data_IF_945970593924
#
_entry.id   IF_945970593924
#
_cell.length_a   1.000
_cell.length_b   1.000
_cell.length_c   1.000
_cell.angle_alpha   90.00
_cell.angle_beta   90.00
_cell.angle_gamma   90.00
#
_symmetry.space_group_name_H-M   'P 1'
#
loop_
_entity.id
_entity.type
_entity.pdbx_description
1 polymer ?
#
# COMPACT_ATOMS: atom_id res chain seq x y z
N UNK A 1 15.30 -30.71 18.87
CA UNK A 1 13.68 -31.73 17.97
C UNK A 1 12.81 -30.84 18.04
N UNK A 2 12.05 -30.41 19.20
CA UNK A 2 10.63 -29.17 18.44
C UNK A 2 10.49 -28.05 17.76
N UNK A 3 11.94 -27.73 18.00
CA UNK A 3 12.58 -26.25 16.79
C UNK A 3 12.17 -26.45 15.30
N UNK A 4 12.80 -27.60 14.69
CA UNK A 4 13.21 -28.28 13.39
C UNK A 4 11.52 -28.43 13.15
N UNK A 5 10.88 -29.63 14.12
CA UNK A 5 9.76 -30.06 13.63
C UNK A 5 8.24 -29.16 13.22
N UNK A 6 8.40 -28.07 14.22
CA UNK A 6 7.61 -26.93 13.97
C UNK A 6 8.02 -26.13 12.48
N UNK A 7 9.01 -25.87 12.12
CA UNK A 7 9.63 -25.01 11.00
C UNK A 7 9.02 -26.00 9.86
N UNK A 8 9.08 -27.87 10.18
CA UNK A 8 9.05 -28.76 8.78
C UNK A 8 7.66 -28.44 8.75
N UNK A 9 6.65 -28.28 9.90
CA UNK A 9 5.55 -28.92 9.69
C UNK A 9 4.77 -27.12 8.91
N UNK A 10 5.22 -25.79 9.18
CA UNK A 10 5.13 -24.72 9.12
C UNK A 10 5.30 -24.51 7.45
N UNK A 11 6.77 -24.52 7.03
CA UNK A 11 6.80 -25.39 5.92
C UNK A 11 6.45 -25.98 5.06
N UNK A 12 6.03 -27.23 5.17
CA UNK A 12 4.54 -28.15 4.81
C UNK A 12 3.63 -27.01 4.73
N UNK A 13 2.91 -26.53 5.29
CA UNK A 13 1.88 -25.68 5.84
C UNK A 13 1.80 -24.62 4.86
N UNK A 14 2.90 -23.84 4.64
CA UNK A 14 2.87 -22.83 3.81
C UNK A 14 2.93 -24.03 2.19
N UNK A 15 3.88 -24.53 1.83
CA UNK A 15 4.07 -24.57 0.79
C UNK A 15 1.84 -25.79 0.50
N UNK A 16 1.65 -26.24 1.37
CA UNK A 16 0.32 -26.63 0.72
C UNK A 16 -0.81 -25.64 0.64
N UNK A 17 -0.50 -24.76 1.33
CA UNK A 17 -1.20 -23.24 0.98
C UNK A 17 -1.01 -22.53 -0.42
N UNK A 18 0.00 -22.49 -0.49
CA UNK A 18 0.74 -22.48 -1.79
C UNK A 18 -0.02 -23.15 -3.16
N UNK A 19 0.06 -24.75 -2.64
CA UNK A 19 -0.52 -25.71 -3.61
C UNK A 19 -1.99 -25.56 -4.01
N UNK A 20 -2.55 -25.03 -2.51
CA UNK A 20 -3.73 -24.80 -2.94
C UNK A 20 -4.30 -24.04 -3.88
N UNK A 21 -3.49 -22.82 -3.45
CA UNK A 21 -3.72 -21.75 -4.62
C UNK A 21 -2.99 -21.96 -6.15
N UNK A 22 -2.69 -23.16 -6.58
CA UNK A 22 -2.01 -23.36 -7.94
C UNK A 22 -3.05 -23.26 -8.36
N UNK A 23 -3.92 -22.22 -9.03
CA UNK A 23 -4.16 -21.75 -10.10
C UNK A 23 -4.21 -22.78 -11.35
N UNK A 24 -4.84 -24.08 -11.43
CA UNK A 24 -4.42 -25.10 -12.21
C UNK A 24 -4.70 -24.46 -13.65
N UNK A 25 -3.38 -24.55 -14.37
CA UNK A 25 -3.10 -23.90 -15.73
C UNK A 25 -4.23 -23.85 -16.60
N UNK A 26 -5.19 -24.94 -16.59
CA UNK A 26 -6.63 -24.74 -16.72
C UNK A 26 -7.56 -23.88 -16.56
N UNK A 27 -7.41 -23.17 -15.36
CA UNK A 27 -8.14 -21.39 -15.35
C UNK A 27 -7.45 -20.81 -16.00
N UNK A 28 -6.44 -20.20 -16.25
CA UNK A 28 -5.91 -19.66 -16.80
C UNK A 28 -6.06 -18.86 -18.05
N UNK A 29 -6.96 -19.58 -18.83
CA UNK A 29 -7.44 -19.45 -20.35
C UNK A 29 -9.33 -19.60 -19.85
N UNK A 30 -10.09 -19.60 -18.59
CA UNK A 30 -11.40 -19.55 -18.19
C UNK A 30 -11.51 -18.07 -18.34
N UNK A 31 -12.29 -18.01 -18.75
CA UNK A 31 -13.55 -16.28 -18.75
C UNK A 31 -14.38 -16.46 -18.00
N UNK A 32 -14.22 -17.43 -17.10
CA UNK A 32 -15.91 -17.95 -16.15
C UNK A 32 -16.01 -17.57 -15.39
N UNK A 33 -16.20 -15.67 -14.88
CA UNK A 33 -16.37 -15.12 -13.71
C UNK A 33 -17.10 -15.60 -12.38
N UNK A 34 -18.16 -16.63 -12.60
CA UNK A 34 -18.48 -17.92 -11.73
C UNK A 34 -17.28 -18.58 -10.88
N UNK A 35 -16.32 -19.05 -11.93
CA UNK A 35 -15.28 -20.09 -11.17
C UNK A 35 -14.51 -19.50 -10.34
N UNK A 36 -14.29 -18.09 -11.24
CA UNK A 36 -13.26 -17.30 -10.17
C UNK A 36 -14.23 -16.81 -8.64
N UNK A 37 -15.32 -16.37 -8.61
CA UNK A 37 -16.27 -16.19 -7.48
C UNK A 37 -16.37 -17.34 -6.79
N UNK A 38 -15.78 -18.34 -7.26
CA UNK A 38 -16.20 -19.58 -6.16
C UNK A 38 -14.75 -19.82 -5.86
N UNK A 39 -13.94 -19.72 -6.51
CA UNK A 39 -12.49 -20.27 -5.69
C UNK A 39 -12.04 -18.97 -4.95
N UNK A 40 -12.50 -17.47 -5.41
CA UNK A 40 -12.26 -16.65 -4.22
C UNK A 40 -13.01 -16.99 -2.95
N UNK A 41 -14.45 -17.55 -2.88
CA UNK A 41 -15.33 -18.03 -2.13
C UNK A 41 -14.41 -18.84 -0.82
N UNK A 42 -13.87 -20.09 -1.68
CA UNK A 42 -12.85 -21.33 -0.94
C UNK A 42 -11.65 -20.44 -0.50
N UNK A 43 -10.98 -19.75 -1.15
CA UNK A 43 -9.78 -19.33 -0.48
C UNK A 43 -9.37 -18.11 0.15
N UNK A 44 -10.51 -17.24 0.26
CA UNK A 44 -10.62 -15.99 1.46
C UNK A 44 -12.14 -15.49 2.04
N UNK A 45 -11.88 -16.40 3.43
CA UNK A 45 -12.91 -16.12 4.42
C UNK A 45 -13.36 -14.59 4.79
N UNK A 46 -12.68 -13.71 4.84
CA UNK A 46 -13.40 -12.69 4.95
C UNK A 46 -14.29 -11.97 4.06
N UNK A 47 -14.08 -12.96 2.34
CA UNK A 47 -14.81 -12.63 1.09
C UNK A 47 -16.35 -12.91 1.40
N UNK A 48 -16.36 -14.36 2.14
CA UNK A 48 -16.70 -15.17 2.00
C UNK A 48 -18.25 -14.89 3.23
N UNK A 49 -17.23 -14.58 4.65
CA UNK A 49 -17.99 -13.92 5.99
C UNK A 49 -18.40 -12.59 5.09
N UNK A 50 -18.20 -11.71 4.56
CA UNK A 50 -19.22 -10.42 4.14
C UNK A 50 -20.24 -10.73 3.63
N UNK A 51 -20.23 -11.59 2.52
CA UNK A 51 -21.09 -12.33 1.49
C UNK A 51 -22.25 -12.54 2.36
N UNK A 52 -21.65 -13.48 3.02
CA UNK A 52 -23.20 -14.20 3.88
C UNK A 52 -23.40 -13.22 4.70
N UNK A 53 -22.83 -11.97 5.00
CA UNK A 53 -23.74 -11.06 6.52
C UNK A 53 -24.30 -10.48 5.92
N UNK A 54 -24.98 -10.48 4.62
CA UNK A 54 -26.58 -9.62 4.07
C UNK A 54 -26.38 -8.06 4.31
N UNK A 55 -25.09 -7.59 5.21
CA UNK A 55 -24.70 -6.22 5.65
C UNK A 55 -24.17 -4.87 5.07
N UNK A 56 -23.87 -5.63 3.46
CA UNK A 56 -22.76 -4.79 2.93
C UNK A 56 -24.08 -4.13 1.28
N UNK A 57 -23.64 -3.07 1.38
CA UNK A 57 -25.37 -2.50 0.09
C UNK A 57 -24.02 -2.79 -1.33
N UNK A 58 -22.88 -2.56 -0.77
CA UNK A 58 -21.67 -3.28 -2.38
C UNK A 58 -21.24 -4.53 -2.20
N UNK A 59 -21.05 -5.44 -2.81
CA UNK A 59 -20.00 -7.08 -2.51
C UNK A 59 -19.67 -7.53 -3.76
N UNK A 60 -19.06 -6.55 -4.79
CA UNK A 60 -18.18 -6.99 -5.56
C UNK A 60 -16.97 -6.94 -5.69
N UNK A 61 -16.05 -7.38 -6.62
CA UNK A 61 -14.41 -7.60 -6.22
C UNK A 61 -13.76 -6.38 -6.29
N UNK A 62 -13.73 -5.32 -6.71
CA UNK A 62 -13.33 -3.81 -6.74
C UNK A 62 -13.55 -3.32 -4.68
N UNK A 63 -14.72 -3.80 -4.61
CA UNK A 63 -15.03 -3.56 -2.74
C UNK A 63 -13.86 -4.14 -2.40
N UNK A 64 -14.19 -5.85 -2.22
CA UNK A 64 -13.78 -6.49 -1.61
C UNK A 64 -12.03 -6.13 -1.91
N UNK A 65 -11.06 -5.75 -2.87
CA UNK A 65 -10.30 -5.75 -3.02
C UNK A 65 -9.87 -4.25 -2.05
N UNK A 66 -10.52 -2.99 -2.09
CA UNK A 66 -10.60 -1.99 -1.37
C UNK A 66 -10.55 -2.27 0.23
N UNK A 67 -11.59 -3.27 0.39
CA UNK A 67 -11.46 -3.27 1.92
C UNK A 67 -10.66 -3.76 1.93
N UNK A 68 -9.93 -4.98 1.60
CA UNK A 68 -8.73 -5.62 2.24
C UNK A 68 -7.29 -4.96 2.51
N UNK A 69 -7.37 -3.88 1.69
CA UNK A 69 -6.13 -3.07 1.21
C UNK A 69 -6.57 -1.76 2.59
N UNK A 70 -7.21 -1.33 2.74
CA UNK A 70 -7.59 -0.42 3.79
C UNK A 70 -7.60 -1.09 5.66
N UNK A 71 -8.74 -2.35 5.54
CA UNK A 71 -8.56 -3.15 6.73
C UNK A 71 -7.01 -3.24 7.08
N UNK A 72 -6.06 -3.82 6.63
CA UNK A 72 -4.66 -3.90 6.94
C UNK A 72 -3.83 -2.41 7.22
N UNK A 73 -4.21 -1.58 6.51
CA UNK A 73 -3.72 -0.29 6.76
C UNK A 73 -4.08 0.51 7.75
N UNK A 74 -5.18 0.61 8.11
CA UNK A 74 -5.84 1.00 9.24
C UNK A 74 -6.32 0.24 10.31
N UNK A 75 -5.59 -1.11 10.73
CA UNK A 75 -5.60 -1.56 11.49
C UNK A 75 -4.81 -0.89 12.45
N UNK A 76 -3.71 0.01 12.03
CA UNK A 76 -2.43 0.66 12.85
C UNK A 76 -2.79 1.69 12.75
N UNK A 77 -3.71 3.22 12.55
CA UNK A 77 -3.96 3.81 12.52
C UNK A 77 -4.46 3.98 14.55
N UNK A 78 -3.58 4.90 14.98
CA UNK A 78 -4.47 5.01 16.51
C UNK A 78 -5.77 4.67 16.85
N UNK A 79 -5.43 3.80 17.58
CA UNK A 79 -7.15 3.38 17.80
C UNK A 79 -8.07 4.39 17.72
N UNK A 80 -9.59 4.00 17.11
CA UNK A 80 -10.42 4.44 16.87
C UNK A 80 -11.19 5.56 17.90
N UNK A 81 -10.77 5.05 19.27
CA UNK A 81 -10.75 5.50 20.70
C UNK A 81 -9.89 6.66 20.86
N UNK A 82 -8.95 6.54 20.25
CA UNK A 82 -7.92 7.95 20.87
C UNK A 82 -7.87 8.95 19.22
N UNK A 83 -8.89 8.55 18.58
CA UNK A 83 -9.16 9.62 17.37
C UNK A 83 -10.51 10.01 18.00
N UNK A 84 -11.36 9.76 18.38
CA UNK A 84 -12.63 10.05 18.58
C UNK A 84 -12.35 10.70 19.64
N UNK A 85 -11.43 10.93 20.74
CA UNK A 85 -11.14 11.69 21.49
C UNK A 85 -10.30 12.83 21.16
N UNK A 86 -9.88 12.56 19.86
CA UNK A 86 -9.17 13.68 19.09
C UNK A 86 -10.10 14.59 18.18
N UNK A 87 -11.16 13.83 18.03
CA UNK A 87 -12.63 15.12 17.03
C UNK A 87 -12.28 16.32 17.67
N UNK A 88 -12.13 17.51 17.23
CA UNK A 88 -11.30 18.89 17.51
C UNK A 88 -12.94 19.41 18.13
N UNK A 89 -12.72 20.37 18.64
CA UNK A 89 -13.63 21.39 18.98
C UNK A 89 -13.83 21.83 17.93
N UNK A 90 -12.78 22.34 17.47
CA UNK A 90 -12.90 22.90 15.80
C UNK A 90 -13.75 21.96 14.69
N UNK A 91 -13.45 21.13 14.42
CA UNK A 91 -14.53 20.32 13.33
C UNK A 91 -15.82 20.03 13.71
N UNK A 92 -16.22 19.94 15.22
CA UNK A 92 -17.38 19.96 15.65
C UNK A 92 -18.27 21.56 15.38
N UNK A 93 -17.53 22.73 15.36
CA UNK A 93 -17.78 24.11 15.20
C UNK A 93 -17.96 24.34 13.90
N UNK A 94 -16.75 23.63 12.85
CA UNK A 94 -16.81 23.90 11.59
C UNK A 94 -17.80 23.62 10.84
N UNK A 95 -18.31 22.13 11.22
CA UNK A 95 -19.66 21.23 10.96
C UNK A 95 -21.31 21.83 11.40
N UNK A 96 -20.98 22.88 12.35
CA UNK A 96 -21.99 23.15 12.65
C UNK A 96 -22.23 24.77 12.12
N UNK A 97 -20.95 25.25 11.49
CA UNK A 97 -20.92 26.62 10.62
C UNK A 97 -21.35 26.51 9.49
N UNK A 98 -20.77 25.34 8.76
CA UNK A 98 -20.58 25.40 7.29
C UNK A 98 -22.08 24.53 6.92
N UNK A 99 -22.87 23.86 7.72
CA UNK A 99 -24.03 23.23 7.47
C UNK A 99 -23.94 21.90 6.72
N UNK A 100 -23.13 21.02 7.56
CA UNK A 100 -23.15 19.67 7.22
C UNK A 100 -22.79 19.17 5.87
N UNK A 101 -21.60 19.71 5.83
CA UNK A 101 -20.27 19.14 4.81
C UNK A 101 -20.20 17.66 5.55
N UNK A 102 -20.60 16.38 4.60
CA UNK A 102 -20.18 15.13 4.94
C UNK A 102 -19.03 15.12 5.26
N UNK A 103 -18.33 15.06 6.52
CA UNK A 103 -16.58 15.24 7.19
C UNK A 103 -16.33 13.98 6.75
N UNK A 104 -17.02 12.51 6.35
CA UNK A 104 -16.73 10.97 6.24
C UNK A 104 -16.54 11.31 4.97
N UNK A 105 -16.98 12.16 4.13
CA UNK A 105 -16.98 11.89 2.59
C UNK A 105 -15.56 12.62 2.10
N UNK A 106 -15.43 13.54 2.85
CA UNK A 106 -13.98 14.02 2.96
C UNK A 106 -12.77 13.44 3.33
N UNK A 107 -12.82 12.53 3.82
CA UNK A 107 -11.83 11.32 4.63
C UNK A 107 -10.96 10.78 3.25
N UNK A 108 -12.99 9.99 3.42
CA UNK A 108 -12.27 9.25 1.61
C UNK A 108 -12.31 9.53 -0.01
N UNK A 109 -12.42 10.85 0.24
CA UNK A 109 -12.12 12.11 -1.04
C UNK A 109 -10.84 11.45 -1.84
N UNK A 110 -11.21 11.11 -2.87
CA UNK A 110 -10.10 10.83 -4.08
C UNK A 110 -10.77 10.75 -5.24
N UNK A 111 -9.70 11.12 -6.57
CA UNK A 111 -9.99 11.21 -7.91
C UNK A 111 -9.31 9.58 -8.29
N UNK A 112 -9.01 8.88 -7.85
CA UNK A 112 -7.59 7.98 -7.65
C UNK A 112 -8.22 6.58 -7.57
N UNK A 113 -9.56 5.89 -8.04
CA UNK A 113 -9.93 4.84 -7.12
C UNK A 113 -8.78 3.42 -7.84
N UNK A 114 -8.17 2.77 -7.11
CA UNK A 114 -7.16 1.96 -7.30
C UNK A 114 -8.12 0.93 -8.45
N UNK A 115 -9.97 0.39 -7.37
CA UNK A 115 -10.37 -0.30 -8.44
C UNK A 115 -11.25 0.26 -9.20
N UNK A 116 -11.42 0.25 -10.39
CA UNK A 116 -12.78 0.48 -10.92
C UNK A 116 -13.91 -0.99 -11.05
N UNK A 117 -14.82 -0.40 -10.27
CA UNK A 117 -15.90 -1.03 -10.31
C UNK A 117 -16.92 -2.22 -11.05
N UNK A 118 -16.28 -1.35 -12.68
CA UNK A 118 -16.91 -2.10 -14.00
C UNK A 118 -16.06 -3.13 -14.27
N UNK A 119 -15.00 -2.99 -14.11
CA UNK A 119 -13.59 -3.76 -15.05
C UNK A 119 -12.91 -4.55 -13.82
N UNK A 120 -12.79 -4.23 -12.45
CA UNK A 120 -12.33 -5.18 -11.72
C UNK A 120 -12.97 -6.57 -11.12
N UNK A 121 -12.64 -7.59 -11.92
CA UNK A 121 -13.10 -8.79 -11.66
C UNK A 121 -12.66 -9.93 -10.77
N UNK A 122 -13.72 -10.73 -9.84
CA UNK A 122 -13.39 -11.81 -9.17
C UNK A 122 -12.07 -12.51 -10.00
N UNK A 123 -11.37 -12.95 -10.81
CA UNK A 123 -10.18 -13.13 -11.86
C UNK A 123 -9.08 -12.68 -11.18
N UNK A 124 -9.24 -11.01 -11.37
CA UNK A 124 -8.66 -9.85 -10.91
C UNK A 124 -7.71 -9.76 -9.69
N UNK A 125 -9.20 -9.80 -8.80
CA UNK A 125 -8.99 -10.14 -7.21
C UNK A 125 -8.60 -11.36 -6.54
N UNK A 126 -8.58 -12.34 -7.07
CA UNK A 126 -8.28 -13.58 -6.43
C UNK A 126 -6.44 -13.44 -6.84
N UNK A 127 -6.16 -13.26 -8.22
CA UNK A 127 -4.50 -12.67 -9.04
C UNK A 127 -3.79 -12.00 -7.88
N UNK A 128 -4.53 -10.67 -7.82
CA UNK A 128 -4.08 -10.03 -6.99
C UNK A 128 -3.86 -10.53 -5.40
N UNK A 129 -4.78 -10.86 -4.90
CA UNK A 129 -4.65 -11.52 -3.40
C UNK A 129 -3.57 -13.12 -3.29
N UNK A 130 -4.03 -13.58 -4.42
CA UNK A 130 -2.72 -14.76 -4.36
C UNK A 130 -1.34 -14.23 -4.09
N UNK A 131 -0.90 -13.61 -5.08
CA UNK A 131 0.47 -12.72 -5.39
C UNK A 131 0.69 -11.63 -4.01
N UNK A 132 -0.39 -11.60 -3.36
CA UNK A 132 0.27 -10.49 -2.16
C UNK A 132 0.55 -11.69 -0.99
N UNK A 133 -0.75 -12.71 -0.78
CA UNK A 133 -0.01 -14.02 -0.14
C UNK A 133 1.29 -14.57 -0.38
N UNK A 134 1.52 -14.92 -1.46
CA UNK A 134 2.78 -15.62 -2.24
C UNK A 134 4.26 -14.80 -1.75
N UNK A 135 4.04 -13.61 -1.81
CA UNK A 135 4.80 -12.88 -1.29
C UNK A 135 5.39 -12.58 0.07
N UNK A 136 4.17 -12.56 0.48
CA UNK A 136 4.26 -13.06 2.26
C UNK A 136 4.77 -14.04 2.83
N UNK A 137 4.87 -14.89 1.89
CA UNK A 137 5.08 -16.76 2.30
C UNK A 137 6.61 -16.66 2.10
N UNK A 138 7.23 -15.74 1.39
CA UNK A 138 8.71 -15.71 0.65
C UNK A 138 9.51 -15.42 2.49
N UNK A 139 8.89 -14.68 2.89
CA UNK A 139 9.36 -14.74 4.61
C UNK A 139 9.55 -15.94 5.19
N UNK A 140 8.70 -17.06 5.25
CA UNK A 140 9.08 -18.29 5.67
C UNK A 140 9.58 -19.30 4.69
N UNK A 141 9.29 -19.23 3.52
CA UNK A 141 9.70 -19.84 2.38
C UNK A 141 10.67 -19.28 1.13
N UNK A 142 12.13 -19.17 1.67
CA UNK A 142 13.33 -18.55 0.61
C UNK A 142 13.15 -18.45 -0.71
N UNK A 143 12.29 -19.72 -0.98
CA UNK A 143 12.67 -19.39 -2.89
C UNK A 143 11.66 -18.67 -3.31
N UNK A 144 12.00 -17.63 -4.80
CA UNK A 144 11.31 -16.96 -5.32
C UNK A 144 10.23 -17.79 -6.60
N UNK A 145 10.71 -18.70 -6.80
CA UNK A 145 10.35 -20.23 -7.69
C UNK A 145 8.90 -20.00 -7.70
N UNK A 146 7.94 -19.86 -6.80
CA UNK A 146 6.91 -20.08 -7.05
C UNK A 146 6.24 -18.46 -7.57
N UNK A 147 7.12 -17.44 -6.87
CA UNK A 147 6.62 -15.83 -7.04
C UNK A 147 6.87 -15.24 -8.91
N UNK A 148 7.82 -15.94 -9.30
CA UNK A 148 8.21 -16.04 -10.91
C UNK A 148 7.42 -16.82 -11.59
N UNK A 149 7.08 -17.80 -11.01
CA UNK A 149 5.92 -18.78 -12.29
C UNK A 149 4.59 -18.42 -12.36
N UNK A 150 4.49 -17.49 -10.99
CA UNK A 150 2.95 -16.40 -10.55
C UNK A 150 2.99 -15.61 -11.38
N UNK A 151 3.82 -14.64 -11.60
CA UNK A 151 4.31 -13.58 -12.07
C UNK A 151 4.64 -14.03 -13.60
N UNK A 152 5.04 -14.60 -14.27
CA UNK A 152 5.10 -15.14 -15.89
C UNK A 152 3.38 -15.61 -16.10
N UNK A 153 2.78 -16.11 -15.39
CA UNK A 153 1.23 -16.31 -15.71
C UNK A 153 0.46 -15.20 -16.03
N UNK A 154 0.61 -14.60 -14.49
CA UNK A 154 -0.61 -13.37 -13.99
C UNK A 154 0.04 -12.22 -13.76
N UNK A 155 1.65 -11.57 -14.29
CA UNK A 155 1.90 -10.52 -13.64
C UNK A 155 1.43 -9.62 -14.63
N UNK A 156 0.74 -9.78 -15.72
CA UNK A 156 0.00 -8.56 -16.95
C UNK A 156 -1.06 -8.37 -15.97
N UNK A 157 -1.85 -8.60 -15.40
CA UNK A 157 -3.22 -8.34 -15.07
C UNK A 157 -2.45 -8.10 -13.53
N UNK A 158 -1.99 -7.54 -13.10
CA UNK A 158 -1.82 -6.64 -11.65
C UNK A 158 -1.26 -5.14 -11.86
N UNK A 159 -2.60 -4.58 -11.85
CA UNK A 159 -2.15 -3.63 -11.81
C UNK A 159 -1.96 -2.58 -10.43
N UNK A 160 -2.58 -3.69 -9.57
CA UNK A 160 -2.13 -2.84 -7.94
C UNK A 160 -1.89 -4.18 -7.14
N UNK A 161 -0.99 -3.82 -6.64
CA UNK A 161 -0.33 -4.67 -5.45
C UNK A 161 -0.34 -3.62 -3.94
N UNK A 162 -0.75 -4.35 -2.79
CA UNK A 162 -0.27 -4.10 -1.58
C UNK A 162 0.87 -4.94 -1.04
N UNK A 163 2.14 -4.64 -0.26
CA UNK A 163 2.62 -5.40 -0.12
C UNK A 163 3.24 -5.46 1.52
N UNK A 164 3.31 -6.00 2.46
CA UNK A 164 3.98 -5.92 4.00
C UNK A 164 5.46 -5.78 3.26
N UNK A 165 6.04 -4.90 4.31
CA UNK A 165 7.27 -5.27 4.69
C UNK A 165 7.79 -6.64 5.22
N UNK A 166 7.87 -7.27 4.58
CA UNK A 166 8.75 -8.62 5.26
C UNK A 166 10.00 -8.63 5.77
N UNK A 167 10.46 -9.37 6.54
CA UNK A 167 11.87 -9.64 7.19
C UNK A 167 12.31 -11.07 6.40
N UNK A 168 13.67 -10.79 6.15
CA UNK A 168 14.11 -11.76 5.21
C UNK A 168 15.83 -12.14 6.03
N UNK A 169 16.09 -12.69 7.22
CA UNK A 169 17.62 -12.00 7.40
C UNK A 169 18.31 -13.35 6.87
N UNK A 170 18.00 -14.21 5.55
CA UNK A 170 18.66 -15.09 5.26
C UNK A 170 19.08 -14.68 3.74
N UNK A 171 18.22 -13.55 3.50
CA UNK A 171 18.62 -12.77 1.67
C UNK A 171 20.11 -12.31 2.08
N UNK A 172 21.05 -12.59 1.12
CA UNK A 172 21.95 -11.31 0.90
C UNK A 172 21.77 -9.99 1.08
N UNK A 173 20.59 -9.81 1.26
CA UNK A 173 19.81 -8.45 1.59
C UNK A 173 18.46 -8.59 1.85
N UNK A 174 17.92 -7.85 3.37
CA UNK A 174 16.61 -8.34 3.66
C UNK A 174 15.35 -7.53 2.77
N UNK A 175 15.81 -6.76 1.92
CA UNK A 175 14.94 -5.84 1.24
C UNK A 175 14.76 -6.78 -0.16
N UNK A 176 15.56 -7.82 -0.51
CA UNK A 176 16.38 -7.65 -2.28
C UNK A 176 15.00 -8.23 -2.84
N UNK A 177 13.99 -8.64 -2.29
CA UNK A 177 12.47 -9.33 -2.95
C UNK A 177 11.90 -7.86 -3.53
N UNK A 178 12.28 -6.75 -3.53
CA UNK A 178 11.54 -5.95 -3.87
C UNK A 178 12.20 -5.51 -5.41
N UNK A 179 13.51 -5.80 -5.12
CA UNK A 179 14.45 -5.75 -7.03
C UNK A 179 13.96 -6.84 -7.58
N UNK A 180 13.61 -8.05 -6.81
CA UNK A 180 13.11 -9.40 -7.53
C UNK A 180 11.83 -9.62 -7.98
N UNK A 181 11.30 -8.88 -8.21
CA UNK A 181 9.63 -8.67 -8.16
C UNK A 181 9.16 -8.06 -8.90
N UNK A 182 9.14 -6.54 -8.14
CA UNK A 182 8.42 -5.43 -9.00
C UNK A 182 8.66 -5.49 -10.56
N UNK A 183 9.79 -4.97 -10.77
CA UNK A 183 10.58 -4.93 -11.88
C UNK A 183 9.57 -5.34 -12.97
N UNK A 184 8.96 -6.84 -12.70
CA UNK A 184 8.51 -8.02 -13.66
C UNK A 184 7.20 -7.32 -13.46
N UNK A 185 6.32 -6.97 -12.68
CA UNK A 185 4.86 -6.06 -12.84
C UNK A 185 4.68 -5.29 -13.85
N UNK A 186 5.14 -5.64 -14.80
CA UNK A 186 4.62 -4.07 -15.71
C UNK A 186 3.41 -3.42 -16.50
N UNK A 187 2.46 -4.36 -15.84
CA UNK A 187 0.96 -3.78 -15.85
C UNK A 187 0.78 -2.78 -14.06
N UNK A 188 1.68 -2.74 -13.52
CA UNK A 188 1.70 -2.10 -12.13
C UNK A 188 1.03 -0.77 -12.30
N UNK A 189 0.22 -0.60 -11.84
CA UNK A 189 -0.15 1.32 -11.68
C UNK A 189 -0.02 1.78 -10.27
N UNK A 190 -0.10 0.87 -9.30
CA UNK A 190 -0.58 1.26 -8.11
C UNK A 190 0.50 0.36 -7.16
N UNK A 191 1.52 0.68 -6.56
CA UNK A 191 2.19 0.11 -5.45
C UNK A 191 2.02 0.77 -3.97
N UNK A 192 1.18 0.03 -3.11
CA UNK A 192 1.50 0.01 -1.50
C UNK A 192 2.00 -1.16 -0.78
N UNK A 193 3.42 -0.35 -0.51
CA UNK A 193 3.63 -0.57 0.20
C UNK A 193 3.40 -0.01 2.28
N UNK A 194 3.65 -1.23 3.37
CA UNK A 194 3.20 -0.98 4.57
C UNK A 194 3.45 -1.86 5.24
N UNK A 195 3.88 -1.72 6.50
CA UNK A 195 4.18 -2.01 7.43
C UNK A 195 3.53 -2.05 9.32
N UNK A 196 3.78 -2.91 9.57
CA UNK A 196 3.19 -2.57 11.32
C UNK A 196 3.89 -2.12 12.36
N UNK A 197 3.35 -1.60 13.32
CA UNK A 197 4.04 -0.87 13.79
C UNK A 197 5.35 -1.52 14.56
N UNK A 198 5.08 -2.77 15.14
CA UNK A 198 6.58 -3.64 15.63
C UNK A 198 7.26 -3.92 14.20
N UNK A 199 7.16 -3.55 13.23
CA UNK A 199 7.95 -3.67 11.84
C UNK A 199 9.09 -3.94 11.64
N UNK A 200 9.48 -4.95 10.54
CA UNK A 200 11.10 -4.38 10.14
C UNK A 200 11.47 -3.00 9.99
N UNK A 201 12.87 -3.05 10.30
CA UNK A 201 13.02 -1.21 10.02
C UNK A 201 13.43 -1.65 8.18
N UNK A 202 12.54 -0.48 7.90
CA UNK A 202 13.11 -0.31 6.57
C UNK A 202 13.93 1.02 6.26
N UNK A 203 15.28 0.72 6.33
CA UNK A 203 16.29 1.23 6.65
C UNK A 203 16.78 1.51 4.74
N UNK A 204 18.10 2.19 4.96
CA UNK A 204 18.76 2.89 3.69
C UNK A 204 19.39 1.75 2.55
N UNK A 205 18.95 0.53 2.95
CA UNK A 205 19.23 -0.51 1.91
C UNK A 205 17.56 -0.87 1.23
N UNK A 206 16.67 -0.62 2.21
CA UNK A 206 15.33 -0.99 1.76
C UNK A 206 14.53 0.29 0.94
N UNK A 207 15.61 1.43 1.12
CA UNK A 207 14.82 2.79 -0.38
C UNK A 207 15.88 2.23 -1.17
N UNK A 208 17.34 1.73 -0.97
CA UNK A 208 18.09 1.45 -2.00
C UNK A 208 17.22 0.21 -3.03
N UNK A 209 17.04 -1.01 -2.68
CA UNK A 209 16.06 -1.81 -3.33
C UNK A 209 14.93 -1.22 -3.71
N UNK A 210 14.19 -0.50 -3.08
CA UNK A 210 12.76 0.15 -3.78
C UNK A 210 13.61 1.17 -4.78
N UNK A 211 14.22 1.74 -4.86
CA UNK A 211 14.79 2.74 -5.76
C UNK A 211 15.56 2.17 -7.08
N UNK A 212 16.16 0.90 -6.78
CA UNK A 212 16.56 0.08 -7.81
C UNK A 212 15.35 -0.89 -8.53
N UNK A 213 14.57 -1.10 -7.86
CA UNK A 213 12.98 -1.84 -8.34
C UNK A 213 12.44 -0.97 -9.15
N UNK A 214 11.77 0.32 -8.88
CA UNK A 214 11.12 1.31 -9.92
C UNK A 214 12.11 1.95 -10.73
N UNK A 215 13.16 1.81 -10.60
CA UNK A 215 14.37 2.11 -11.87
C UNK A 215 14.14 0.77 -13.08
N UNK A 216 14.30 -0.21 -12.65
CA UNK A 216 13.94 -1.26 -13.63
C UNK A 216 12.64 -1.70 -14.21
N UNK A 217 11.67 -1.56 -13.06
CA UNK A 217 9.96 -0.94 -13.61
C UNK A 217 9.97 -0.13 -15.06
N UNK A 218 10.79 1.03 -14.57
CA UNK A 218 10.56 2.38 -15.39
C UNK A 218 10.98 2.10 -16.64
N UNK A 219 12.29 1.16 -16.83
CA UNK A 219 13.01 0.44 -17.88
C UNK A 219 12.69 -0.71 -18.90
N UNK A 220 11.58 -1.28 -17.84
CA UNK A 220 10.85 -2.61 -18.71
C UNK A 220 9.71 -2.50 -19.09
N UNK A 221 9.44 -0.56 -19.67
CA UNK A 221 8.30 -0.33 -19.81
C UNK A 221 6.71 -0.32 -19.23
N UNK A 222 6.97 -0.54 -17.64
CA UNK A 222 6.27 -0.36 -16.24
C UNK A 222 5.98 1.16 -15.92
N UNK A 223 5.21 1.67 -15.40
CA UNK A 223 4.69 2.79 -14.94
C UNK A 223 3.88 2.98 -14.24
N UNK A 224 3.93 3.65 -12.85
CA UNK A 224 3.37 3.63 -11.83
C UNK A 224 2.49 5.43 -11.25
N UNK A 225 1.26 4.99 -11.48
CA UNK A 225 0.53 6.38 -11.34
C UNK A 225 0.15 6.50 -10.01
N UNK A 226 0.31 5.77 -8.52
CA UNK A 226 0.26 6.03 -7.57
C UNK A 226 1.55 5.10 -6.83
N UNK A 227 1.91 5.59 -5.90
CA UNK A 227 2.83 5.35 -4.81
C UNK A 227 2.28 5.24 -3.34
N UNK A 228 2.18 4.61 -2.28
CA UNK A 228 1.65 4.09 -1.28
C UNK A 228 2.51 3.86 -0.36
N UNK A 229 3.48 4.13 0.73
CA UNK A 229 4.14 4.39 1.75
C UNK A 229 3.65 4.06 3.21
N UNK A 230 2.98 3.51 4.18
CA UNK A 230 2.49 3.44 5.28
C UNK A 230 2.95 2.97 6.25
N UNK A 231 3.66 3.73 7.33
CA UNK A 231 4.73 2.79 8.35
C UNK A 231 5.91 2.60 7.89
N UNK A 232 6.33 2.74 6.99
CA UNK A 232 7.66 2.38 5.76
C UNK A 232 8.68 3.22 6.41
N UNK A 233 8.43 4.68 6.12
CA UNK A 233 9.02 5.83 6.24
C UNK A 233 9.49 5.83 7.90
N UNK A 234 9.74 5.31 8.41
CA UNK A 234 10.36 5.32 9.97
C UNK A 234 12.14 6.02 9.89
N UNK A 235 12.28 6.82 11.13
CA UNK A 235 13.56 7.09 11.87
C UNK A 235 14.50 8.21 11.16
N UNK A 236 13.92 8.93 10.26
CA UNK A 236 14.33 10.26 9.97
C UNK A 236 15.87 10.05 9.27
N UNK A 237 15.62 10.59 8.02
CA UNK A 237 17.04 10.95 6.98
C UNK A 237 16.79 9.84 5.81
N UNK A 238 15.15 9.44 5.60
CA UNK A 238 14.73 9.47 4.36
C UNK A 238 14.42 10.30 3.25
N UNK A 239 14.63 11.37 3.55
CA UNK A 239 14.21 12.58 2.25
C UNK A 239 14.74 12.38 1.56
N UNK A 240 16.57 12.28 1.47
CA UNK A 240 17.02 12.13 -0.23
C UNK A 240 16.91 10.48 -0.51
N UNK A 241 16.35 9.53 0.37
CA UNK A 241 16.48 8.61 -0.15
C UNK A 241 15.06 8.24 -0.95
N UNK A 242 14.30 8.74 -0.43
CA UNK A 242 12.36 8.88 -1.00
C UNK A 242 12.77 9.84 -2.16
N UNK A 243 13.48 10.89 -2.45
CA UNK A 243 13.83 11.99 -3.50
C UNK A 243 14.05 10.53 -4.72
N UNK A 244 15.30 9.90 -4.52
CA UNK A 244 15.96 8.69 -5.62
C UNK A 244 14.87 8.07 -5.83
N UNK A 245 14.06 6.90 -5.15
CA UNK A 245 12.88 6.40 -5.71
C UNK A 245 11.94 7.52 -6.19
N UNK A 246 11.33 8.45 -6.19
CA UNK A 246 10.24 9.22 -6.94
C UNK A 246 11.52 9.28 -8.68
N UNK A 247 12.54 9.32 -8.30
CA UNK A 247 12.77 10.27 -10.26
C UNK A 247 12.37 9.18 -10.98
N UNK A 248 11.71 7.74 -10.91
CA UNK A 248 12.14 6.85 -11.81
C UNK A 248 10.38 7.12 -12.01
N UNK A 249 9.66 7.67 -11.27
CA UNK A 249 8.41 7.55 -11.43
C UNK A 249 7.63 8.90 -12.30
N UNK A 250 7.94 9.03 -13.68
CA UNK A 250 7.73 10.40 -14.28
C UNK A 250 6.11 10.86 -14.38
N UNK A 251 5.46 9.25 -14.60
CA UNK A 251 3.86 9.39 -14.74
C UNK A 251 3.31 9.75 -13.37
N UNK A 252 3.91 9.75 -12.04
CA UNK A 252 3.31 9.40 -10.79
C UNK A 252 2.12 10.73 -10.61
N UNK A 253 1.02 10.48 -9.94
CA UNK A 253 -0.02 11.34 -9.71
C UNK A 253 -0.39 11.04 -8.17
N UNK A 254 -0.44 10.51 -7.49
CA UNK A 254 -0.72 9.86 -6.25
C UNK A 254 0.70 9.66 -5.72
N UNK A 255 0.84 10.46 -4.33
CA UNK A 255 1.75 10.25 -3.32
C UNK A 255 0.51 10.07 -1.93
N UNK A 256 1.16 9.06 -1.19
CA UNK A 256 0.10 8.68 0.32
C UNK A 256 1.31 8.53 1.29
N UNK A 257 1.78 8.85 2.09
CA UNK A 257 2.66 9.02 3.62
C UNK A 257 2.12 9.05 4.44
N UNK A 258 0.70 8.45 4.20
CA UNK A 258 0.20 8.25 5.78
C UNK A 258 0.51 7.76 6.96
N UNK A 259 0.44 7.98 8.05
CA UNK A 259 0.65 6.69 8.70
C UNK A 259 2.31 6.37 8.99
N UNK A 260 2.83 7.79 8.61
CA UNK A 260 4.43 7.35 8.94
C UNK A 260 4.67 8.38 9.90
N UNK A 261 6.34 8.36 10.72
CA UNK A 261 6.87 9.49 11.46
C UNK A 261 8.18 10.55 10.18
N UNK A 262 7.25 11.43 10.03
CA UNK A 262 8.48 12.20 9.31
C UNK A 262 8.86 13.00 10.08
N UNK A 263 10.35 13.00 9.69
CA UNK A 263 11.42 14.22 10.66
C UNK A 263 11.37 15.35 9.37
N UNK A 264 12.00 16.40 9.56
CA UNK A 264 11.75 17.89 8.92
C UNK A 264 13.10 17.46 8.19
N UNK A 265 13.57 16.91 7.81
CA UNK A 265 14.25 16.59 6.53
C UNK A 265 13.65 15.63 5.53
N UNK A 266 12.79 14.49 5.91
CA UNK A 266 11.74 13.81 4.88
C UNK A 266 10.47 14.84 4.57
N UNK A 267 10.23 15.93 5.28
CA UNK A 267 9.37 16.77 4.60
C UNK A 267 9.82 17.65 4.22
N UNK A 268 11.12 18.42 4.03
CA UNK A 268 12.35 18.99 2.45
C UNK A 268 12.17 18.44 1.74
N UNK A 269 12.31 16.89 1.86
CA UNK A 269 12.33 16.07 0.41
C UNK A 269 11.02 16.22 -0.28
N UNK A 270 9.94 16.14 0.60
CA UNK A 270 8.66 16.23 -0.04
C UNK A 270 8.50 17.63 -0.83
N UNK A 271 8.64 18.53 -0.16
CA UNK A 271 8.49 19.84 -0.77
C UNK A 271 9.29 19.68 -1.72
N UNK A 272 10.64 19.21 -1.75
CA UNK A 272 11.40 19.04 -3.19
C UNK A 272 10.31 18.30 -4.15
N UNK A 273 9.87 17.20 -3.79
CA UNK A 273 9.24 16.12 -4.40
C UNK A 273 8.30 17.29 -5.58
N UNK A 274 7.26 17.84 -4.66
CA UNK A 274 6.25 18.61 -5.23
C UNK A 274 6.79 19.76 -6.16
N UNK A 275 8.08 20.35 -6.30
CA UNK A 275 8.42 21.43 -6.52
C UNK A 275 9.15 20.82 -8.54
N UNK A 276 9.40 19.32 -8.37
CA UNK A 276 9.77 18.45 -9.28
C UNK A 276 8.74 18.13 -10.15
N UNK A 277 7.79 17.27 -9.55
CA UNK A 277 7.35 16.79 -10.20
C UNK A 277 5.84 16.82 -10.23
N UNK A 278 5.72 17.31 -11.76
CA UNK A 278 4.67 18.57 -12.32
C UNK A 278 3.52 17.70 -12.21
N UNK A 279 2.95 15.91 -12.84
CA UNK A 279 1.66 15.44 -12.61
C UNK A 279 1.40 15.10 -11.38
N UNK A 280 1.47 15.23 -9.95
CA UNK A 280 1.69 15.56 -8.50
C UNK A 280 -0.04 16.21 -8.53
N UNK A 281 -1.28 15.27 -8.52
CA UNK A 281 -2.61 15.89 -8.33
C UNK A 281 -3.12 15.07 -6.58
N UNK A 282 -2.71 14.32 -6.28
CA UNK A 282 -2.95 14.22 -4.58
C UNK A 282 -1.45 13.99 -3.76
N UNK A 283 -1.84 14.36 -2.97
CA UNK A 283 -0.85 14.21 -1.72
C UNK A 283 -1.28 13.98 -0.13
N UNK A 284 -0.72 12.81 0.60
CA UNK A 284 -1.77 11.95 1.45
C UNK A 284 -0.43 11.69 2.46
N UNK A 285 -0.66 13.10 3.48
CA UNK A 285 -0.03 13.41 4.85
C UNK A 285 -0.70 13.31 6.55
N UNK A 286 -1.31 12.29 6.32
CA UNK A 286 -2.32 12.37 7.41
C UNK A 286 -1.50 11.64 8.33
N UNK A 287 -1.91 11.83 9.66
CA UNK A 287 -0.91 11.00 10.67
C UNK A 287 0.62 10.88 10.62
N UNK A 288 1.26 12.03 10.65
CA UNK A 288 2.54 11.79 9.68
C UNK A 288 3.82 12.60 11.00
N UNK A 289 3.15 13.06 11.93
CA UNK A 289 3.43 13.91 12.77
C UNK A 289 4.50 15.56 12.58
N UNK A 290 3.59 15.54 11.32
CA UNK A 290 4.08 17.46 11.14
C UNK A 290 4.20 18.10 11.88
N UNK A 291 5.14 19.16 11.94
CA UNK A 291 5.62 20.13 12.94
C UNK A 291 5.34 21.65 12.13
N UNK A 292 5.12 22.89 12.89
CA UNK A 292 5.32 24.29 12.23
C UNK A 292 6.47 24.29 11.08
N UNK A 293 7.47 23.67 11.65
CA UNK A 293 8.27 24.13 10.76
C UNK A 293 8.69 23.11 9.50
N UNK A 294 8.10 21.92 9.99
CA UNK A 294 7.77 21.06 8.23
C UNK A 294 6.66 21.49 7.83
N UNK A 295 6.12 22.34 8.43
CA UNK A 295 4.43 22.29 7.41
C UNK A 295 5.33 23.33 6.37
N UNK A 296 5.97 23.92 6.73
CA UNK A 296 6.39 25.62 6.01
C UNK A 296 7.11 24.62 5.00
N UNK A 297 8.29 24.06 4.90
CA UNK A 297 8.87 23.01 3.92
C UNK A 297 8.23 22.72 2.95
N UNK A 298 7.13 21.73 3.55
CA UNK A 298 6.34 21.29 2.50
C UNK A 298 4.95 22.19 1.51
N UNK A 299 4.64 23.13 2.58
CA UNK A 299 3.61 24.81 1.88
C UNK A 299 4.97 25.21 0.61
N UNK A 300 6.16 25.37 0.52
CA UNK A 300 6.65 26.24 0.13
C UNK A 300 6.74 25.00 -1.03
N UNK A 301 6.82 23.51 -1.30
CA UNK A 301 6.84 22.69 -2.53
C UNK A 301 5.37 22.38 -2.73
N UNK A 302 4.23 22.65 -2.53
CA UNK A 302 3.06 23.05 -2.69
C UNK A 302 2.83 23.99 -3.64
N UNK A 303 3.25 25.63 -3.61
CA UNK A 303 3.15 26.54 -4.26
C UNK A 303 3.55 26.47 -5.10
N UNK A 304 4.56 25.33 -5.70
CA UNK A 304 5.27 25.39 -6.89
C UNK A 304 4.48 24.04 -7.48
N UNK A 305 3.59 23.27 -7.02
CA UNK A 305 3.12 22.10 -7.61
C UNK A 305 1.54 22.56 -8.22
N UNK A 306 1.44 22.70 -9.38
CA UNK A 306 0.41 23.41 -10.11
C UNK A 306 -0.65 22.59 -10.79
N UNK A 307 -0.18 21.28 -10.10
CA UNK A 307 -1.24 20.30 -10.90
C UNK A 307 -2.07 19.45 -9.37
N UNK A 308 -1.54 20.07 -8.07
CA UNK A 308 -1.84 19.49 -7.08
C UNK A 308 -4.07 19.79 -7.09
N UNK A 309 -4.46 18.57 -6.30
CA UNK A 309 -6.10 19.07 -6.81
C UNK A 309 -6.30 18.86 -4.61
N UNK A 310 -5.84 17.53 -4.22
CA UNK A 310 -6.25 16.85 -3.32
C UNK A 310 -4.76 17.30 -2.10
N UNK A 311 -5.15 17.64 -0.75
CA UNK A 311 -3.68 17.58 -0.13
C UNK A 311 -4.40 16.89 1.54
N UNK A 312 -4.14 15.68 2.07
CA UNK A 312 -4.30 15.48 3.29
C UNK A 312 -3.63 15.10 4.49
N UNK A 313 -3.62 16.21 5.24
CA UNK A 313 -2.82 16.48 6.65
C UNK A 313 -3.50 15.79 7.68
N UNK A 314 -4.82 15.45 7.87
CA UNK A 314 -5.50 14.96 9.26
C UNK A 314 -4.91 14.60 10.68
N UNK A 315 -4.50 14.45 11.21
CA UNK A 315 -4.22 14.02 12.65
C UNK A 315 -2.21 14.25 12.52
N UNK A 316 -1.50 15.22 12.00
CA UNK A 316 -0.84 16.06 12.65
C UNK A 316 -0.87 16.77 13.54
N UNK A 317 -0.76 16.60 14.87
CA UNK A 317 -0.67 17.71 16.11
C UNK A 317 0.59 17.75 16.40
N UNK A 318 1.09 19.20 16.33
CA UNK A 318 2.31 19.67 17.24
C UNK A 318 1.90 19.06 19.01
N UNK A 319 2.70 18.24 19.14
CA UNK A 319 2.55 18.06 20.99
C UNK A 319 3.12 19.69 21.32
N UNK A 320 2.48 20.58 21.61
CA UNK A 320 2.47 21.39 22.81
C UNK A 320 1.15 21.76 23.45
N UNK A 321 0.88 20.54 24.38
CA UNK A 321 -0.68 20.10 24.97
C UNK A 321 -0.16 21.29 26.62
N UNK A 322 1.06 21.39 26.27
CA UNK A 322 1.66 22.29 28.00
C UNK A 322 1.93 24.13 27.62
N UNK A 323 1.37 24.24 27.26
CA UNK A 323 0.73 25.94 26.97
C UNK A 323 -0.34 26.22 26.97
#
# INVERSE_FOLDING_TARGET
DDAESVASAQEVRVKNHIKGLTLKKEMAGANAEPLWKELCLKNFDFVRQALQSNKLERADAAFFAQKHDEEEILKFSMTETEMKVREDNLIVDLTKARGSLDTFNMRYATDYADYNAESFSYRKLVVKLALEQIIMDIQHNQSFELAFEFIKLFGGEIENLKVKIIDKTSLKSNHYWLLALIPKLKALKTLKLYNDAQGISFDKNGFKFLSKALAYLQKNGGSLSKLQLNQVVNHGNSGENLFQCLKFLPSLQVLDFSFNRLSNNDCRGIGKVLSDFKLIRELNLSNTHIDNASAKDIADGLMRAKQIEIVKFRGNCTHDLNQ
#
